data_IF_878071326668
#
_entry.id   IF_878071326668
#
_cell.length_a   1.000
_cell.length_b   1.000
_cell.length_c   1.000
_cell.angle_alpha   90.00
_cell.angle_beta   90.00
_cell.angle_gamma   90.00
#
_symmetry.space_group_name_H-M   'P 1'
#
loop_
_entity.id
_entity.type
_entity.pdbx_description
1 polymer ?
#
# COMPACT_ATOMS: atom_id res chain seq x y z
N UNK A 1 0.39 -66.98 22.34
CA UNK A 1 1.32 -65.80 22.70
C UNK A 1 1.00 -65.10 21.67
N UNK A 2 0.05 -64.98 20.40
CA UNK A 2 0.47 -63.97 18.98
C UNK A 2 -0.68 -63.12 19.10
N UNK A 3 -1.59 -62.55 20.04
CA UNK A 3 -2.51 -61.40 20.55
C UNK A 3 -2.08 -60.04 20.98
N UNK A 4 -0.60 -59.82 21.29
CA UNK A 4 0.11 -58.76 21.57
C UNK A 4 0.39 -57.81 20.23
N UNK A 5 1.04 -58.64 19.43
CA UNK A 5 1.53 -58.05 18.24
C UNK A 5 0.83 -57.74 17.17
N UNK A 6 -0.20 -58.77 17.00
CA UNK A 6 -1.48 -58.23 16.24
C UNK A 6 -2.47 -57.51 16.10
N UNK A 7 -2.99 -56.93 18.11
CA UNK A 7 -3.26 -55.55 18.35
C UNK A 7 -2.29 -54.40 17.59
N UNK A 8 -0.93 -54.64 17.68
CA UNK A 8 0.13 -53.95 17.61
C UNK A 8 -0.38 -53.24 15.97
N UNK A 9 -0.09 -54.43 15.41
CA UNK A 9 -0.31 -53.98 13.80
C UNK A 9 -1.42 -53.59 13.01
N UNK A 10 -2.67 -53.77 13.51
CA UNK A 10 -4.04 -53.60 13.75
C UNK A 10 -4.18 -51.79 14.20
N UNK A 11 -3.37 -51.74 15.42
CA UNK A 11 -3.47 -50.26 15.44
C UNK A 11 -2.67 -49.67 14.41
N UNK A 12 -1.55 -50.06 14.09
CA UNK A 12 -0.62 -49.21 13.24
C UNK A 12 -1.59 -49.02 11.55
N UNK A 13 -1.55 -50.13 11.07
CA UNK A 13 -2.58 -50.20 10.58
C UNK A 13 -3.60 -48.90 9.78
N UNK A 14 -4.35 -49.17 10.94
CA UNK A 14 -5.90 -48.15 11.43
C UNK A 14 -5.28 -46.50 11.53
N UNK A 15 -4.37 -46.61 12.04
CA UNK A 15 -3.50 -45.22 12.30
C UNK A 15 -2.86 -44.54 10.84
N UNK A 16 -2.61 -45.42 10.26
CA UNK A 16 -1.93 -45.02 8.28
C UNK A 16 -3.14 -44.96 7.87
N UNK A 17 -4.51 -45.78 8.15
CA UNK A 17 -5.43 -45.52 7.09
C UNK A 17 -6.36 -43.69 7.64
N UNK A 18 -5.90 -43.75 8.28
CA UNK A 18 -6.25 -42.46 9.26
C UNK A 18 -5.71 -41.01 8.58
N UNK A 19 -4.28 -40.97 8.37
CA UNK A 19 -3.24 -40.07 8.02
C UNK A 19 -3.59 -39.84 6.64
N UNK A 20 -3.91 -41.06 5.71
CA UNK A 20 -4.53 -41.04 3.84
C UNK A 20 -5.47 -40.29 3.82
N UNK A 21 -6.30 -40.10 4.99
CA UNK A 21 -7.70 -39.27 4.57
C UNK A 21 -7.73 -37.95 4.63
N UNK A 22 -6.87 -37.06 4.90
CA UNK A 22 -6.48 -35.39 4.68
C UNK A 22 -6.23 -35.02 3.46
N UNK A 23 -6.07 -35.58 2.45
CA UNK A 23 -5.73 -35.44 1.19
C UNK A 23 -6.45 -35.33 -0.34
N UNK A 24 -7.63 -35.18 0.64
CA UNK A 24 -8.61 -35.16 -0.63
C UNK A 24 -9.39 -33.51 -0.65
N UNK A 25 -8.25 -32.66 -1.89
CA UNK A 25 -8.15 -31.65 -2.65
C UNK A 25 -9.92 -31.71 -3.50
N UNK A 26 -11.03 -31.42 -3.28
CA UNK A 26 -12.10 -31.29 -3.93
C UNK A 26 -11.83 -29.91 -4.38
N UNK A 27 -11.64 -30.37 -5.97
CA UNK A 27 -11.34 -29.00 -7.11
C UNK A 27 -12.93 -28.62 -7.09
N UNK A 28 -13.63 -27.88 -5.83
CA UNK A 28 -14.50 -26.65 -6.17
C UNK A 28 -14.43 -26.37 -7.65
N UNK A 29 -15.42 -26.73 -8.65
CA UNK A 29 -15.99 -25.87 -9.72
C UNK A 29 -16.76 -24.66 -9.19
N UNK A 30 -16.10 -23.14 -8.52
CA UNK A 30 -17.08 -22.55 -8.20
C UNK A 30 -17.42 -22.05 -10.03
N UNK A 31 -18.60 -22.11 -10.16
CA UNK A 31 -19.85 -21.91 -11.27
C UNK A 31 -19.69 -20.26 -10.76
N UNK A 32 -18.84 -19.13 -11.40
CA UNK A 32 -18.60 -18.19 -11.26
C UNK A 32 -19.79 -17.46 -12.34
N UNK A 33 -21.19 -17.50 -11.72
CA UNK A 33 -22.32 -16.46 -12.00
C UNK A 33 -22.05 -15.08 -11.92
N UNK A 34 -21.11 -14.34 -12.56
CA UNK A 34 -20.88 -12.97 -12.53
C UNK A 34 -22.33 -12.50 -12.90
N UNK A 35 -23.15 -12.19 -11.98
CA UNK A 35 -23.71 -10.88 -12.35
C UNK A 35 -23.18 -9.80 -12.91
N UNK A 36 -22.68 -9.56 -13.74
CA UNK A 36 -22.18 -8.06 -14.23
C UNK A 36 -23.23 -6.90 -14.50
N UNK A 37 -23.18 -6.47 -12.92
CA UNK A 37 -24.01 -5.06 -13.14
C UNK A 37 -22.95 -4.30 -14.12
N UNK A 38 -23.41 -4.22 -15.03
CA UNK A 38 -23.06 -3.67 -16.55
C UNK A 38 -22.75 -1.85 -16.01
N UNK A 39 -22.88 -1.96 -14.87
CA UNK A 39 -22.24 0.10 -14.77
C UNK A 39 -21.86 0.84 -16.00
N UNK A 40 -22.94 1.05 -16.38
CA UNK A 40 -22.83 2.03 -18.26
C UNK A 40 -21.35 2.42 -18.13
N UNK A 41 -21.08 2.05 -19.88
CA UNK A 41 -20.63 2.71 -20.93
C UNK A 41 -20.89 4.07 -21.02
N UNK A 42 -20.00 4.82 -20.41
CA UNK A 42 -20.22 6.47 -20.73
C UNK A 42 -19.31 6.21 -22.10
N UNK A 43 -20.26 6.30 -23.13
CA UNK A 43 -19.97 6.93 -24.54
C UNK A 43 -19.04 8.20 -23.92
N UNK A 44 -17.86 8.51 -24.50
CA UNK A 44 -17.06 9.81 -24.32
C UNK A 44 -16.90 9.87 -25.76
N UNK A 45 -18.14 10.77 -26.37
CA UNK A 45 -18.15 11.13 -27.46
C UNK A 45 -16.82 12.37 -26.94
N UNK A 46 -15.76 11.79 -27.79
CA UNK A 46 -14.55 12.52 -28.09
C UNK A 46 -14.46 13.34 -29.38
N UNK A 47 -15.22 14.90 -29.26
CA UNK A 47 -15.62 15.46 -30.26
C UNK A 47 -14.02 16.20 -30.40
N UNK A 48 -13.43 15.57 -31.18
CA UNK A 48 -11.92 16.04 -32.29
C UNK A 48 -12.34 17.91 -32.34
N UNK A 49 -11.93 18.74 -31.79
CA UNK A 49 -11.37 19.63 -32.50
C UNK A 49 -10.08 20.40 -31.79
N UNK A 50 -9.24 21.24 -32.63
CA UNK A 50 -7.75 21.49 -33.17
C UNK A 50 -6.96 22.25 -31.78
N UNK A 51 -6.16 22.03 -31.10
CA UNK A 51 -5.53 23.16 -30.77
C UNK A 51 -5.67 24.38 -30.83
N UNK A 52 -6.02 25.23 -29.83
CA UNK A 52 -5.77 26.82 -29.49
C UNK A 52 -5.54 27.11 -28.10
N UNK A 53 -4.52 28.17 -28.04
CA UNK A 53 -4.05 28.58 -26.61
C UNK A 53 -4.89 28.91 -25.51
N UNK A 54 -5.11 28.90 -24.43
CA UNK A 54 -4.82 29.71 -23.61
C UNK A 54 -5.89 29.42 -22.16
N UNK A 55 -6.88 28.24 -22.24
CA UNK A 55 -7.95 28.35 -20.84
C UNK A 55 -6.84 27.32 -19.72
N UNK A 56 -7.01 27.51 -18.80
CA UNK A 56 -6.73 26.47 -17.49
C UNK A 56 -7.53 25.04 -17.65
N UNK A 57 -6.68 23.77 -18.11
CA UNK A 57 -7.64 22.52 -18.38
C UNK A 57 -8.12 22.43 -16.51
N UNK A 58 -9.41 22.66 -16.50
CA UNK A 58 -9.82 21.95 -15.08
C UNK A 58 -10.10 20.80 -15.03
N UNK A 59 -8.63 20.14 -14.26
CA UNK A 59 -8.70 18.54 -14.19
C UNK A 59 -9.25 18.75 -13.16
N UNK A 60 -10.42 17.96 -13.55
CA UNK A 60 -11.78 17.09 -12.40
C UNK A 60 -10.52 16.29 -12.00
N UNK A 61 -10.20 16.22 -10.91
CA UNK A 61 -9.76 14.94 -9.81
C UNK A 61 -11.23 14.59 -9.36
N UNK A 62 -10.78 13.26 -9.28
CA UNK A 62 -11.69 12.22 -8.56
C UNK A 62 -11.74 12.38 -7.37
N UNK A 63 -13.22 12.43 -6.59
CA UNK A 63 -12.94 12.59 -4.98
C UNK A 63 -12.07 12.21 -4.71
N UNK A 64 -11.48 13.16 -3.67
CA UNK A 64 -10.20 13.02 -3.21
C UNK A 64 -10.54 12.02 -1.72
N UNK A 65 -9.66 11.19 -2.07
CA UNK A 65 -9.72 9.98 -0.95
C UNK A 65 -9.55 10.64 0.68
N UNK A 66 -9.68 9.84 1.61
CA UNK A 66 -10.02 10.32 3.07
C UNK A 66 -8.76 10.69 3.45
N UNK A 67 -7.73 10.25 3.00
CA UNK A 67 -6.16 10.97 3.30
C UNK A 67 -6.01 12.25 2.82
N UNK A 68 -6.18 12.47 1.45
CA UNK A 68 -6.10 13.60 0.96
C UNK A 68 -6.72 14.99 1.48
N UNK A 69 -8.04 14.44 1.90
CA UNK A 69 -8.97 15.25 2.43
C UNK A 69 -8.53 15.83 3.73
N UNK A 70 -8.29 14.75 4.45
CA UNK A 70 -7.13 15.37 6.11
C UNK A 70 -6.33 16.18 5.72
N UNK A 71 -5.26 16.01 4.99
CA UNK A 71 -4.41 16.77 4.44
C UNK A 71 -4.67 18.17 4.12
N UNK A 72 -5.72 18.20 3.36
CA UNK A 72 -6.20 19.42 2.53
C UNK A 72 -6.93 20.20 4.15
N UNK A 73 -7.45 19.53 4.83
CA UNK A 73 -8.46 19.89 5.65
C UNK A 73 -7.18 20.41 7.31
N UNK A 74 -6.44 20.03 7.33
CA UNK A 74 -4.92 20.65 8.32
C UNK A 74 -4.29 22.00 7.55
N UNK A 75 -3.92 21.22 6.66
CA UNK A 75 -2.92 22.50 5.31
C UNK A 75 -1.54 21.93 5.41
N UNK A 76 -1.37 20.59 6.24
CA UNK A 76 0.41 20.44 6.34
C UNK A 76 0.19 18.65 5.82
N UNK A 77 1.21 18.41 4.77
CA UNK A 77 1.90 17.16 4.49
C UNK A 77 2.50 16.31 5.68
N UNK A 78 2.08 15.36 6.46
CA UNK A 78 3.06 14.84 6.67
C UNK A 78 3.96 13.35 6.68
N UNK A 79 5.21 13.55 5.81
CA UNK A 79 5.98 12.51 5.40
C UNK A 79 6.56 12.04 6.31
N UNK A 80 6.62 10.12 6.59
CA UNK A 80 7.47 9.53 6.83
C UNK A 80 8.57 9.28 6.15
N UNK A 81 10.42 9.74 6.83
CA UNK A 81 11.50 10.26 6.54
C UNK A 81 12.95 9.41 6.82
N UNK A 82 13.31 9.43 6.19
CA UNK A 82 15.06 9.17 6.49
C UNK A 82 15.53 10.62 7.17
N UNK A 83 16.34 10.20 7.87
CA UNK A 83 17.20 11.38 8.68
C UNK A 83 18.31 11.16 8.63
N UNK A 84 19.57 9.88 8.00
CA UNK A 84 20.50 9.53 8.39
C UNK A 84 21.14 8.94 7.08
N UNK A 85 20.61 9.47 5.93
CA UNK A 85 21.25 8.97 4.59
C UNK A 85 21.26 10.12 3.96
N UNK A 86 22.31 10.61 4.12
CA UNK A 86 23.35 11.40 3.16
C UNK A 86 22.15 11.37 1.41
N UNK A 87 21.90 12.18 0.66
CA UNK A 87 21.16 12.22 -0.64
C UNK A 87 20.15 11.69 -1.01
N UNK A 88 19.12 11.18 0.08
CA UNK A 88 18.09 10.87 0.67
C UNK A 88 17.29 11.46 1.39
N UNK A 89 17.53 11.28 2.78
CA UNK A 89 17.09 11.91 3.57
C UNK A 89 17.73 12.13 4.74
N UNK A 90 18.14 13.42 4.78
CA UNK A 90 19.23 13.23 5.91
C UNK A 90 19.17 14.83 6.92
N UNK A 91 19.08 14.42 7.79
CA UNK A 91 18.97 16.13 9.36
C UNK A 91 20.15 16.80 9.18
N UNK A 92 20.34 17.54 8.45
CA UNK A 92 21.33 18.43 8.48
C UNK A 92 22.01 19.21 10.16
N UNK A 93 22.90 18.29 10.65
CA UNK A 93 23.18 19.19 11.94
C UNK A 93 23.72 20.73 11.69
N UNK A 94 23.87 21.19 11.06
CA UNK A 94 24.34 22.77 11.46
C UNK A 94 22.91 23.62 11.11
N UNK A 95 22.24 23.12 9.95
CA UNK A 95 21.09 24.32 9.87
C UNK A 95 19.81 23.34 10.93
N UNK A 96 19.20 22.37 10.66
CA UNK A 96 18.49 21.52 11.40
C UNK A 96 17.78 21.20 10.25
N UNK A 97 17.79 21.51 8.96
CA UNK A 97 16.70 21.03 8.50
C UNK A 97 16.75 19.58 7.03
N UNK A 98 15.97 19.04 7.13
CA UNK A 98 15.71 17.99 6.30
C UNK A 98 15.91 18.36 5.13
N UNK A 99 16.58 17.33 4.48
CA UNK A 99 17.62 17.56 2.72
C UNK A 99 17.97 15.92 2.26
N UNK A 100 17.70 15.88 0.76
CA UNK A 100 17.70 14.88 0.18
C UNK A 100 16.43 14.57 -0.69
N UNK A 101 16.98 13.97 -1.97
CA UNK A 101 15.69 13.39 -2.68
C UNK A 101 15.01 13.02 -2.25
N UNK A 102 14.48 11.74 -1.10
CA UNK A 102 13.59 11.49 -0.62
C UNK A 102 12.38 12.71 0.30
N UNK A 103 12.77 13.87 0.60
CA UNK A 103 12.61 15.09 1.45
C UNK A 103 11.94 15.92 0.16
N UNK A 104 12.93 15.53 -1.00
CA UNK A 104 12.00 16.58 -2.26
C UNK A 104 11.09 16.23 -3.03
N UNK A 105 11.02 14.97 -2.83
CA UNK A 105 9.28 13.64 -3.07
C UNK A 105 8.67 14.38 -2.07
N UNK A 106 8.48 14.58 -1.14
CA UNK A 106 7.73 15.46 -0.20
C UNK A 106 7.26 16.90 0.00
N UNK A 107 8.00 17.57 -0.58
CA UNK A 107 7.82 18.56 -0.83
C UNK A 107 7.03 19.02 -2.44
N UNK A 108 7.38 17.84 -2.88
CA UNK A 108 6.25 18.10 -4.12
C UNK A 108 5.35 17.37 -4.30
N UNK A 109 4.92 16.39 -3.27
CA UNK A 109 3.30 16.05 -2.88
C UNK A 109 3.05 17.34 -2.62
N UNK A 110 3.56 17.82 -1.61
CA UNK A 110 2.73 18.90 -0.87
C UNK A 110 2.39 19.99 -1.54
N UNK A 111 3.42 20.54 -2.42
CA UNK A 111 3.23 21.80 -3.58
C UNK A 111 1.87 21.19 -4.20
N UNK A 112 1.95 19.54 -4.94
CA UNK A 112 0.75 19.15 -5.48
C UNK A 112 -0.44 19.12 -4.71
N UNK A 113 -0.30 19.04 -3.68
CA UNK A 113 -2.17 18.65 -3.09
C UNK A 113 -2.41 19.97 -1.78
N UNK A 114 -1.43 21.10 -1.76
CA UNK A 114 -1.32 21.61 -1.01
C UNK A 114 -1.66 23.65 -1.77
N UNK A 115 -0.53 23.08 -2.76
CA UNK A 115 -0.19 24.29 -3.39
C UNK A 115 0.87 25.33 -2.98
N UNK A 116 1.86 24.64 -1.90
CA UNK A 116 2.77 24.90 -0.94
C UNK A 116 3.97 24.02 -0.77
N UNK A 117 5.31 24.29 -1.77
CA UNK A 117 5.65 23.16 -1.09
C UNK A 117 6.68 23.41 0.24
N UNK A 118 6.71 24.53 0.86
CA UNK A 118 7.18 24.59 2.57
C UNK A 118 5.67 24.00 3.38
N UNK A 119 4.70 23.45 2.60
CA UNK A 119 3.43 22.91 3.94
C UNK A 119 3.76 21.40 3.97
N UNK A 120 4.78 21.01 4.71
CA UNK A 120 5.24 19.81 5.08
C UNK A 120 5.80 19.39 6.25
N UNK A 121 5.68 18.52 7.03
CA UNK A 121 6.24 17.78 8.27
C UNK A 121 7.05 16.73 7.84
N UNK A 122 8.74 16.53 8.41
CA UNK A 122 9.02 15.30 8.13
C UNK A 122 9.15 14.61 9.62
N UNK A 123 8.78 13.27 9.51
CA UNK A 123 8.49 12.50 10.92
C UNK A 123 9.67 11.51 10.05
N UNK A 124 10.85 11.53 11.23
CA UNK A 124 11.65 10.11 11.27
C UNK A 124 11.41 9.03 11.23
N UNK A 125 11.59 8.37 10.75
CA UNK A 125 11.56 6.86 10.82
C UNK A 125 12.29 5.70 10.67
N UNK A 126 12.34 4.26 11.24
CA UNK A 126 13.54 3.51 11.22
C UNK A 126 12.97 2.27 10.18
N UNK A 127 13.77 1.04 9.54
CA UNK A 127 13.36 0.24 8.93
C UNK A 127 12.54 -0.60 9.17
N UNK A 128 12.34 -0.73 10.75
CA UNK A 128 11.05 -1.49 11.69
C UNK A 128 9.87 -0.66 11.61
N UNK A 129 10.11 0.68 12.02
CA UNK A 129 9.31 1.44 12.66
C UNK A 129 8.34 2.40 11.21
N UNK A 130 8.31 2.50 10.10
CA UNK A 130 8.07 3.56 9.13
C UNK A 130 6.66 2.75 9.01
N UNK A 131 6.04 1.48 8.95
CA UNK A 131 5.17 0.95 8.60
C UNK A 131 4.02 0.93 9.67
N UNK A 132 4.35 0.33 10.39
CA UNK A 132 3.48 1.02 12.24
C UNK A 132 3.14 2.15 12.36
N UNK A 133 4.46 3.18 11.86
CA UNK A 133 3.66 4.85 11.45
C UNK A 133 3.11 5.22 10.69
N UNK A 134 2.93 4.44 9.48
CA UNK A 134 2.33 4.81 8.40
C UNK A 134 0.32 4.27 8.70
N UNK A 135 0.56 3.03 9.68
CA UNK A 135 -0.70 2.37 9.53
C UNK A 135 -1.65 2.85 10.72
N UNK A 136 -0.78 3.88 11.84
CA UNK A 136 -1.50 4.56 13.11
C UNK A 136 -1.53 6.04 12.42
N UNK A 137 -1.54 6.46 11.15
CA UNK A 137 -1.84 8.10 10.41
C UNK A 137 -0.91 9.00 10.92
N UNK A 138 0.11 8.64 11.90
CA UNK A 138 1.61 9.21 12.31
C UNK A 138 1.60 10.05 11.48
N UNK A 139 1.98 9.57 10.36
CA UNK A 139 2.42 10.09 8.87
C UNK A 139 1.15 10.28 7.91
N UNK A 140 1.00 10.76 6.68
CA UNK A 140 0.00 10.55 5.43
C UNK A 140 0.79 9.49 4.52
N UNK A 141 2.04 9.83 3.67
CA UNK A 141 2.95 9.33 3.25
C UNK A 141 4.09 9.10 3.78
N UNK A 142 4.69 7.84 3.50
CA UNK A 142 5.96 7.24 3.63
C UNK A 142 7.02 7.37 2.45
N UNK A 143 7.97 7.95 2.32
CA UNK A 143 8.77 9.03 1.28
C UNK A 143 10.26 8.15 2.37
N UNK A 144 10.79 7.16 1.45
CA UNK A 144 11.83 6.58 2.03
C UNK A 144 12.72 5.39 1.02
N UNK A 145 13.29 5.04 1.06
CA UNK A 145 14.48 3.84 0.52
C UNK A 145 13.83 2.42 0.97
N UNK A 146 12.25 2.59 0.82
CA UNK A 146 11.41 1.32 0.98
C UNK A 146 11.07 0.57 -0.32
N UNK A 147 11.76 -0.96 -0.53
CA UNK A 147 11.70 -1.32 -1.71
C UNK A 147 10.31 -1.69 -1.82
N UNK A 148 9.19 -1.71 -3.25
CA UNK A 148 8.11 -2.36 -3.14
C UNK A 148 8.29 -3.72 -3.58
N UNK A 149 7.65 -4.80 -2.36
CA UNK A 149 7.50 -5.76 -2.83
C UNK A 149 5.93 -6.52 -2.62
N UNK A 150 5.95 -7.13 -3.37
CA UNK A 150 4.46 -8.62 -3.47
C UNK A 150 4.08 -8.26 -2.01
N UNK A 151 4.84 -9.11 -1.17
CA UNK A 151 5.33 -9.47 0.47
C UNK A 151 4.28 -7.86 0.88
N UNK A 152 5.03 -6.75 0.68
CA UNK A 152 4.53 -5.68 1.72
C UNK A 152 3.12 -5.47 0.81
N UNK A 153 2.90 -5.62 -0.21
CA UNK A 153 1.87 -5.26 -0.66
C UNK A 153 0.30 -6.03 -0.51
N UNK A 154 0.63 -6.96 -0.38
CA UNK A 154 -0.33 -8.17 0.40
C UNK A 154 -0.50 -7.85 1.67
N UNK A 155 0.03 -7.82 2.72
CA UNK A 155 0.31 -7.47 3.91
C UNK A 155 -0.14 -6.08 4.87
N UNK A 156 0.34 -4.88 3.46
CA UNK A 156 -0.33 -3.40 4.42
C UNK A 156 -1.11 -3.01 4.17
N UNK A 157 -1.90 -3.92 3.02
CA UNK A 157 -3.56 -3.71 2.45
C UNK A 157 -3.36 -1.93 2.48
N UNK A 158 -2.34 -1.12 2.14
CA UNK A 158 -3.24 0.27 1.94
C UNK A 158 -4.06 0.64 1.25
#
# INVERSE_FOLDING_TARGET
>A
MYKKPIILILTLLFFALALAACGGGETQTVEVTREVEVTRIVEVEVAGEAAAAGDPVAVTFAEAGDTLKQVQDRGTLKCGGNQNVPGFGYLDPDSGDFTGFDIDFCKAIAAAALGDAAAHEVTPTTGDSRFPTLQSGEVDVLIRNTTWTFSRDTALRF
#
